data_IF_185237172013
#
_entry.id   IF_185237172013
#
_cell.length_a   1.000
_cell.length_b   1.000
_cell.length_c   1.000
_cell.angle_alpha   90.00
_cell.angle_beta   90.00
_cell.angle_gamma   90.00
#
_symmetry.space_group_name_H-M   'P 1'
#
loop_
_entity.id
_entity.type
_entity.pdbx_description
1 polymer ?
#
# COMPACT_ATOMS: atom_id res chain seq x y z
N UNK A 1 8.84 8.38 12.70
CA UNK A 1 7.75 8.14 13.54
C UNK A 1 7.25 7.04 13.17
N UNK A 2 6.46 6.04 14.26
CA UNK A 2 6.08 4.32 14.35
C UNK A 2 4.98 4.02 13.38
N UNK A 3 5.18 3.14 12.59
CA UNK A 3 4.12 2.81 11.74
C UNK A 3 2.63 2.86 11.29
N UNK A 4 1.76 3.20 12.62
CA UNK A 4 0.42 3.42 13.44
C UNK A 4 0.22 4.41 12.76
N UNK A 5 1.18 5.21 13.47
CA UNK A 5 1.40 6.83 13.70
C UNK A 5 1.28 7.35 12.67
N UNK A 6 1.46 6.94 11.16
CA UNK A 6 1.59 7.43 10.30
C UNK A 6 0.47 7.51 9.71
N UNK A 7 0.14 5.83 9.52
CA UNK A 7 -1.30 5.62 9.01
C UNK A 7 -2.29 6.62 9.53
N UNK A 8 -2.21 6.62 10.76
CA UNK A 8 -3.18 7.11 11.84
C UNK A 8 -2.96 8.66 11.13
N UNK A 9 -2.18 9.23 10.65
CA UNK A 9 -1.61 10.75 10.14
C UNK A 9 -2.76 10.57 8.74
N UNK A 10 -2.14 9.93 8.02
CA UNK A 10 -2.87 9.74 6.66
C UNK A 10 -4.18 10.00 6.91
N UNK A 11 -4.59 8.84 7.58
CA UNK A 11 -6.16 9.30 7.60
C UNK A 11 -7.07 10.31 7.99
N UNK A 12 -6.64 10.68 8.97
CA UNK A 12 -6.83 12.15 9.23
C UNK A 12 -6.57 13.22 8.07
N UNK A 13 -5.65 13.22 7.41
CA UNK A 13 -5.36 14.30 6.30
C UNK A 13 -6.48 14.02 5.13
N UNK A 14 -6.87 12.78 5.13
CA UNK A 14 -7.41 12.04 3.33
C UNK A 14 -9.22 13.42 3.88
N UNK A 15 -9.21 13.54 5.31
CA UNK A 15 -10.50 14.28 5.53
C UNK A 15 -10.50 15.50 5.43
N UNK A 16 -9.27 16.31 4.75
CA UNK A 16 -9.18 17.61 4.18
C UNK A 16 -9.01 17.91 2.81
N UNK A 17 -9.15 16.62 1.92
CA UNK A 17 -8.93 16.31 0.34
C UNK A 17 -10.91 16.75 -0.09
N UNK A 18 -10.56 16.98 -1.13
CA UNK A 18 -11.36 17.97 -2.30
C UNK A 18 -12.01 16.16 -2.60
N UNK A 19 -13.21 16.22 -3.23
CA UNK A 19 -13.73 14.83 -3.66
C UNK A 19 -13.27 14.62 -4.65
N UNK A 20 -12.32 15.37 -5.62
CA UNK A 20 -11.75 14.55 -6.69
C UNK A 20 -10.73 14.15 -6.37
N UNK A 21 -9.69 14.67 -5.49
CA UNK A 21 -8.35 14.39 -4.74
C UNK A 21 -8.41 12.99 -3.90
N UNK A 22 -9.33 13.19 -3.00
CA UNK A 22 -9.48 11.76 -2.54
C UNK A 22 -9.97 10.70 -3.46
N UNK A 23 -10.59 10.87 -4.62
CA UNK A 23 -10.89 9.85 -5.43
C UNK A 23 -9.48 9.42 -6.00
N UNK A 24 -8.64 10.12 -6.24
CA UNK A 24 -7.27 9.90 -6.92
C UNK A 24 -6.32 9.20 -6.31
N UNK A 25 -6.48 10.04 -4.68
CA UNK A 25 -5.40 8.98 -3.86
C UNK A 25 -5.72 8.21 -3.19
N UNK A 26 -7.15 8.21 -3.10
CA UNK A 26 -7.38 6.66 -2.36
C UNK A 26 -7.40 5.22 -3.41
N UNK A 27 -7.45 5.65 -4.64
CA UNK A 27 -6.71 4.97 -6.04
C UNK A 27 -5.21 3.93 -5.93
N UNK A 28 -4.97 5.50 -5.79
CA UNK A 28 -3.40 5.06 -5.23
C UNK A 28 -3.08 4.45 -3.82
N UNK A 29 -4.03 5.18 -2.92
CA UNK A 29 -3.26 4.38 -1.74
C UNK A 29 -3.99 2.77 -1.88
N UNK A 30 -4.90 2.06 -2.35
CA UNK A 30 -4.85 0.91 -2.54
C UNK A 30 -3.81 0.25 -3.21
N UNK A 31 -3.70 1.08 -4.21
CA UNK A 31 -2.57 -0.04 -5.23
C UNK A 31 -1.71 0.12 -4.12
N UNK A 32 -0.92 0.62 -4.10
CA UNK A 32 0.69 0.66 -3.17
C UNK A 32 0.70 -0.12 -2.04
N UNK A 33 -0.64 -0.42 -1.29
CA UNK A 33 -0.73 -1.06 -0.13
C UNK A 33 -0.59 -2.59 -0.36
N UNK A 34 -1.48 -2.74 -1.79
CA UNK A 34 -1.69 -4.09 -1.92
C UNK A 34 -0.20 -4.76 -2.43
N UNK A 35 0.38 -3.44 -3.46
CA UNK A 35 1.26 -4.21 -4.65
C UNK A 35 2.56 -4.32 -3.77
N UNK A 36 2.95 -3.38 -2.52
CA UNK A 36 4.01 -3.13 -1.46
C UNK A 36 4.08 -4.20 -0.59
N UNK A 37 3.21 -5.40 -0.38
CA UNK A 37 3.39 -6.31 0.66
C UNK A 37 4.56 -7.45 0.50
N UNK A 38 5.41 -7.07 -0.36
CA UNK A 38 6.99 -7.68 0.14
C UNK A 38 7.78 -6.14 0.36
N UNK A 39 7.43 -4.86 -0.02
CA UNK A 39 8.06 -3.70 0.32
C UNK A 39 8.09 -3.29 1.98
N UNK A 40 9.39 -2.54 2.07
CA UNK A 40 9.10 -1.72 3.38
C UNK A 40 8.14 -1.21 3.74
N UNK A 41 6.87 -1.40 4.53
CA UNK A 41 5.70 -1.23 5.24
C UNK A 41 5.95 0.19 5.31
N UNK A 42 6.69 0.68 6.41
CA UNK A 42 6.90 1.90 6.78
C UNK A 42 7.48 3.25 5.95
N UNK A 43 8.10 2.81 5.23
CA UNK A 43 8.78 3.52 3.61
C UNK A 43 7.50 3.45 2.89
N UNK A 44 6.63 2.48 2.61
CA UNK A 44 5.86 2.71 1.50
C UNK A 44 4.62 3.73 2.38
N UNK A 45 4.26 3.58 4.03
CA UNK A 45 3.48 4.59 4.50
C UNK A 45 3.83 5.78 4.55
N UNK A 46 5.48 5.91 4.99
CA UNK A 46 6.30 7.31 4.33
C UNK A 46 5.88 8.03 3.30
N UNK A 47 5.78 7.49 2.32
CA UNK A 47 6.12 7.94 0.81
C UNK A 47 4.95 8.38 0.33
N UNK A 48 3.63 7.29 1.19
CA UNK A 48 1.70 7.73 1.04
C UNK A 48 1.26 9.05 1.74
N UNK A 49 2.07 9.27 3.24
CA UNK A 49 1.96 10.49 3.67
C UNK A 49 2.73 11.87 2.73
N UNK A 50 3.99 11.56 2.52
CA UNK A 50 4.57 12.95 1.79
C UNK A 50 3.44 13.33 0.77
N UNK A 51 2.55 12.32 -0.19
CA UNK A 51 1.89 12.23 -1.46
C UNK A 51 0.90 13.07 -1.11
N UNK A 52 0.34 12.32 0.14
CA UNK A 52 -1.14 13.19 0.18
C UNK A 52 -0.77 14.55 0.63
N UNK A 53 0.54 14.79 1.80
CA UNK A 53 0.86 16.62 1.76
C UNK A 53 0.78 17.03 0.65
N UNK A 54 2.11 16.72 -0.39
CA UNK A 54 1.92 16.98 -1.91
C UNK A 54 0.38 17.39 -2.40
N UNK A 55 -0.75 16.80 -1.97
CA UNK A 55 -1.51 16.59 -3.13
C UNK A 55 -2.60 17.89 -2.44
N UNK A 56 -2.66 18.20 -1.15
CA UNK A 56 -3.21 18.81 -0.15
C UNK A 56 -2.22 20.27 -0.47
N UNK A 57 -0.95 20.66 -0.45
CA UNK A 57 -0.49 21.59 -0.79
C UNK A 57 -0.82 22.61 -2.31
N UNK A 58 -0.92 21.67 -3.66
CA UNK A 58 -1.69 21.76 -4.74
C UNK A 58 -3.08 22.18 -4.49
N UNK A 59 -3.85 21.19 -3.97
CA UNK A 59 -5.04 21.87 -3.64
C UNK A 59 -5.58 23.48 -3.09
N UNK A 60 -4.34 23.63 -2.17
CA UNK A 60 -4.87 24.99 -1.64
C UNK A 60 -4.41 25.75 -2.58
N UNK A 61 -3.81 25.98 -3.59
CA UNK A 61 -3.34 26.69 -4.77
C UNK A 61 -4.06 26.46 -6.02
N UNK A 62 -5.46 25.52 -5.89
CA UNK A 62 -6.42 25.08 -6.77
C UNK A 62 -5.73 24.25 -7.64
N UNK A 63 -4.60 23.22 -7.63
CA UNK A 63 -4.02 22.57 -8.35
C UNK A 63 -4.98 20.74 -7.94
N UNK A 64 -5.32 19.96 -9.16
CA UNK A 64 -5.45 18.61 -8.67
C UNK A 64 -4.45 17.74 -8.91
N UNK A 65 -4.78 16.88 -7.75
CA UNK A 65 -3.99 15.59 -8.23
C UNK A 65 -3.49 15.05 -9.44
N UNK A 66 -4.00 14.83 -10.29
CA UNK A 66 -4.02 14.98 -11.50
C UNK A 66 -3.39 15.77 -12.17
N UNK A 67 -3.21 17.35 -12.31
CA UNK A 67 -2.88 18.40 -12.85
C UNK A 67 -1.07 18.16 -12.36
N UNK A 68 -1.25 17.68 -10.81
CA UNK A 68 0.37 17.54 -10.22
C UNK A 68 1.40 16.13 -10.53
N UNK A 69 0.23 14.84 -10.50
CA UNK A 69 0.85 13.40 -10.10
C UNK A 69 0.72 13.35 -11.66
N UNK A 70 0.19 13.64 -12.49
CA UNK A 70 -0.50 13.20 -13.64
C UNK A 70 -1.49 12.34 -13.69
N UNK A 71 -2.59 12.24 -15.31
CA UNK A 71 -3.49 11.52 -15.23
C UNK A 71 -3.67 9.94 -14.65
N UNK A 72 -2.61 9.38 -14.52
CA UNK A 72 -3.02 7.93 -14.65
C UNK A 72 -2.25 7.79 -13.07
N UNK A 73 -2.73 7.35 -11.75
CA UNK A 73 -2.56 6.78 -10.66
C UNK A 73 -2.01 5.25 -10.79
N UNK A 74 -2.20 4.48 -11.46
CA UNK A 74 -1.54 3.44 -11.32
C UNK A 74 -0.25 3.20 -12.34
N UNK A 75 0.40 4.29 -13.11
CA UNK A 75 1.81 4.53 -13.71
C UNK A 75 2.45 5.43 -12.36
N UNK A 76 1.80 6.25 -11.78
CA UNK A 76 2.20 7.11 -10.57
C UNK A 76 3.06 5.33 -9.65
N UNK A 77 1.79 4.78 -8.87
CA UNK A 77 2.09 3.99 -8.05
C UNK A 77 3.12 3.22 -8.46
N UNK A 78 3.14 2.64 -9.78
CA UNK A 78 4.12 1.50 -10.27
C UNK A 78 5.58 2.38 -10.16
N UNK A 79 5.76 3.25 -10.27
CA UNK A 79 6.80 4.04 -10.21
C UNK A 79 7.63 4.30 -9.05
N UNK A 80 6.19 4.79 -7.97
CA UNK A 80 6.89 4.66 -6.04
C UNK A 80 7.17 3.26 -6.25
N UNK A 81 6.01 2.24 -6.13
CA UNK A 81 6.67 0.92 -5.84
C UNK A 81 7.71 0.31 -5.83
N UNK A 82 8.84 0.81 -7.24
CA UNK A 82 9.95 0.35 -8.25
C UNK A 82 11.29 0.96 -6.78
N UNK A 83 10.55 2.08 -6.06
CA UNK A 83 11.73 2.88 -5.52
C UNK A 83 11.78 2.17 -4.16
N UNK A 84 10.78 2.01 -3.73
CA UNK A 84 10.21 1.14 -2.03
C UNK A 84 11.18 -0.02 -2.31
N UNK A 85 12.04 -0.32 -1.23
CA UNK A 85 13.32 -1.30 -0.95
C UNK A 85 12.44 -2.52 -0.25
N UNK A 86 12.70 -3.50 -1.14
CA UNK A 86 12.43 -4.99 -0.22
C UNK A 86 12.95 -5.41 0.91
N UNK A 87 11.66 -5.92 1.80
CA UNK A 87 11.56 -6.68 2.88
C UNK A 87 12.18 -7.86 3.01
N UNK A 88 12.95 -8.34 3.01
CA UNK A 88 13.33 -9.86 2.83
C UNK A 88 12.86 -10.99 4.24
N UNK A 89 12.69 -9.59 4.84
CA UNK A 89 12.30 -11.13 5.94
C UNK A 89 10.20 -11.07 5.83
N UNK A 90 10.18 -9.76 5.19
CA UNK A 90 8.61 -10.45 5.00
C UNK A 90 8.38 -11.10 3.95
N UNK A 91 9.10 -10.97 3.12
CA UNK A 91 9.09 -11.70 1.71
C UNK A 91 9.32 -13.02 2.09
N UNK A 92 9.86 -13.82 3.21
CA UNK A 92 10.11 -15.33 3.33
C UNK A 92 9.23 -15.58 4.38
N UNK A 93 8.46 -14.27 5.46
CA UNK A 93 7.38 -14.91 5.56
C UNK A 93 6.24 -15.50 5.19
N UNK A 94 6.09 -14.88 3.59
CA UNK A 94 5.11 -14.82 2.98
C UNK A 94 5.23 -16.06 2.15
N UNK A 95 6.54 -16.46 1.79
CA UNK A 95 7.22 -18.08 1.10
C UNK A 95 6.83 -18.73 2.50
N UNK A 96 6.90 -19.03 3.34
CA UNK A 96 7.14 -20.20 4.86
C UNK A 96 5.09 -19.96 4.60
N UNK A 97 4.43 -19.18 4.86
CA UNK A 97 3.17 -19.04 5.25
C UNK A 97 2.51 -19.72 3.91
N UNK A 98 3.08 -19.46 3.02
CA UNK A 98 2.64 -20.56 1.47
C UNK A 98 2.60 -21.86 1.77
N UNK A 99 3.54 -22.14 1.59
CA UNK A 99 4.54 -23.65 2.04
C UNK A 99 3.53 -24.08 2.81
N UNK A 100 3.60 -24.01 3.77
CA UNK A 100 3.22 -24.24 4.92
C UNK A 100 1.19 -25.05 5.21
N UNK A 101 0.74 -23.59 4.41
CA UNK A 101 -0.51 -23.90 4.10
C UNK A 101 -0.67 -25.27 2.72
N UNK A 102 -0.11 -24.50 2.21
CA UNK A 102 0.08 -25.77 0.98
C UNK A 102 0.44 -27.37 1.40
N UNK A 103 1.04 -27.57 2.94
CA UNK A 103 1.68 -29.02 3.12
C UNK A 103 0.13 -28.97 3.88
N UNK A 104 -0.45 -28.42 4.66
CA UNK A 104 -2.21 -28.55 6.01
C UNK A 104 -2.42 -29.26 5.03
N UNK A 105 -2.81 -28.58 3.53
CA UNK A 105 -4.01 -28.75 2.71
C UNK A 105 -3.75 -30.33 1.89
N UNK A 106 -2.42 -31.05 2.32
CA UNK A 106 -2.10 -32.39 1.96
C UNK A 106 -2.08 -33.55 2.92
N UNK A 107 -2.47 -33.28 4.15
CA UNK A 107 -2.75 -33.79 5.31
C UNK A 107 -3.91 -34.40 5.44
N UNK A 108 -5.09 -33.14 5.00
CA UNK A 108 -6.68 -33.64 4.89
C UNK A 108 -6.85 -34.55 4.34
N UNK A 109 -6.77 -35.42 3.39
CA UNK A 109 -7.05 -36.66 3.06
C UNK A 109 -6.30 -37.85 3.54
N UNK A 110 -4.74 -37.82 4.50
CA UNK A 110 -4.64 -38.48 4.65
C UNK A 110 -5.43 -39.04 6.43
N UNK A 111 -5.69 -37.77 6.47
CA UNK A 111 -6.43 -37.81 8.11
C UNK A 111 -7.84 -38.66 7.64
N UNK A 112 -8.70 -38.11 6.61
CA UNK A 112 -9.64 -38.84 6.22
C UNK A 112 -9.95 -40.35 5.98
N UNK A 113 -8.24 -40.32 5.25
CA UNK A 113 -8.20 -42.03 4.96
C UNK A 113 -8.10 -43.23 6.22
N UNK A 114 -7.70 -42.65 7.50
CA UNK A 114 -8.19 -43.35 8.75
C UNK A 114 -9.48 -43.65 9.80
N UNK A 115 -10.46 -42.95 8.75
CA UNK A 115 -11.55 -43.26 9.30
C UNK A 115 -12.43 -44.63 8.55
#
# INVERSE_FOLDING_TARGET
MKTNKIIERNAELQEHLTKENKKYYGNLLVYIRVMSLIRDEKKSEEMLLEILEDILEGQAHGQSAEYYLGKNPKQVADNIIKELPINVIDTIKIIISSLGILCLLKLIPILVSFE
#
